data_IF_759776946448
#
_entry.id   IF_759776946448
#
_cell.length_a   1.000
_cell.length_b   1.000
_cell.length_c   1.000
_cell.angle_alpha   90.00
_cell.angle_beta   90.00
_cell.angle_gamma   90.00
#
_symmetry.space_group_name_H-M   'P 1'
#
loop_
_entity.id
_entity.type
_entity.pdbx_description
1 polymer ?
#
# COMPACT_ATOMS: atom_id res chain seq x y z
N UNK A 1 -2.46 -26.32 -5.71
CA UNK A 1 -3.06 -24.91 -5.68
C UNK A 1 -2.76 -24.19 -4.62
N UNK A 2 -2.44 -23.09 -4.85
CA UNK A 2 -2.10 -22.17 -3.64
C UNK A 2 -3.20 -22.18 -2.91
N UNK A 3 -3.03 -21.91 -1.70
CA UNK A 3 -3.83 -22.22 -0.52
C UNK A 3 -4.15 -20.77 -0.33
N UNK A 4 -6.27 -20.55 -0.12
CA UNK A 4 -6.32 -19.17 0.04
C UNK A 4 -6.34 -18.94 1.05
N UNK A 5 -5.63 -17.11 1.47
CA UNK A 5 -5.86 -17.19 3.30
C UNK A 5 -6.86 -16.03 3.43
N UNK A 6 -7.44 -15.82 2.41
CA UNK A 6 -8.53 -14.63 2.89
C UNK A 6 -9.57 -15.02 1.34
N UNK A 7 -10.81 -15.24 1.69
CA UNK A 7 -11.99 -15.39 0.96
C UNK A 7 -13.40 -14.62 1.17
N UNK A 8 -13.43 -13.68 0.54
CA UNK A 8 -14.64 -12.95 0.59
C UNK A 8 -15.77 -13.23 -0.19
N UNK A 9 -16.43 -13.05 0.11
CA UNK A 9 -17.37 -13.02 -0.75
C UNK A 9 -19.16 -12.24 -0.66
N UNK A 10 -19.59 -11.79 -1.88
CA UNK A 10 -20.43 -10.44 -1.01
C UNK A 10 -20.95 -9.94 -0.30
N UNK A 11 -19.33 -8.94 0.98
CA UNK A 11 -19.46 -8.82 2.51
C UNK A 11 -19.73 -7.48 1.79
N UNK A 12 -20.70 -7.16 2.62
CA UNK A 12 -21.49 -5.87 2.75
C UNK A 12 -21.38 -5.46 4.59
N UNK A 13 -20.94 -4.66 4.80
CA UNK A 13 -20.97 -3.65 6.13
C UNK A 13 -21.51 -2.12 6.04
N UNK A 14 -22.56 -2.12 7.03
CA UNK A 14 -22.78 -0.29 7.03
C UNK A 14 -22.61 0.10 8.46
N UNK A 15 -22.78 1.46 8.59
CA UNK A 15 -22.51 1.88 9.95
C UNK A 15 -23.47 3.13 9.69
N UNK A 16 -24.84 2.90 10.39
CA UNK A 16 -25.98 3.74 10.19
C UNK A 16 -26.48 4.21 8.91
N UNK A 17 -26.42 5.09 8.16
CA UNK A 17 -26.86 5.16 7.07
C UNK A 17 -26.10 5.04 5.89
N UNK A 18 -24.31 4.84 6.50
CA UNK A 18 -22.91 4.46 5.13
C UNK A 18 -22.74 3.58 5.35
N UNK A 19 -22.69 3.21 4.13
CA UNK A 19 -22.80 1.36 3.36
C UNK A 19 -21.11 2.23 2.84
N UNK A 20 -20.23 0.72 4.37
CA UNK A 20 -18.98 1.23 3.81
C UNK A 20 -18.60 0.40 3.13
N UNK A 21 -18.60 -0.95 2.92
CA UNK A 21 -18.44 -2.10 1.72
C UNK A 21 -19.79 -2.67 1.39
N UNK A 22 -20.39 -2.45 -0.03
CA UNK A 22 -21.31 -2.92 -1.01
C UNK A 22 -21.03 -4.19 -1.95
N UNK A 23 -20.98 -5.68 -1.35
CA UNK A 23 -20.69 -6.10 -2.23
C UNK A 23 -19.27 -6.72 -2.46
N UNK A 24 -18.43 -7.17 -1.70
CA UNK A 24 -16.95 -6.94 -1.88
C UNK A 24 -16.54 -8.50 -2.08
N UNK A 25 -16.30 -8.31 -3.25
CA UNK A 25 -15.25 -10.23 -3.40
C UNK A 25 -14.14 -10.33 -3.82
N UNK A 26 -13.24 -10.94 -2.74
CA UNK A 26 -12.02 -10.79 -2.98
C UNK A 26 -11.55 -12.52 -2.26
N UNK A 27 -10.26 -12.28 -3.25
CA UNK A 27 -9.50 -13.82 -2.90
C UNK A 27 -8.15 -13.41 -2.64
N UNK A 28 -7.37 -13.68 -1.23
CA UNK A 28 -5.88 -13.41 -1.39
C UNK A 28 -5.48 -14.85 -0.83
N UNK A 29 -4.01 -14.82 -1.71
CA UNK A 29 -3.34 -16.27 -1.95
C UNK A 29 -2.14 -16.09 -0.40
N UNK A 30 -2.30 -17.28 -0.32
CA UNK A 30 -1.27 -17.58 1.15
C UNK A 30 0.41 -17.40 0.78
N UNK A 31 0.82 -16.97 1.92
CA UNK A 31 2.37 -16.91 1.82
C UNK A 31 3.08 -15.32 0.74
N UNK A 32 1.67 -14.48 0.20
CA UNK A 32 2.01 -13.09 -0.23
C UNK A 32 1.85 -12.08 0.47
N UNK A 33 2.35 -10.75 0.14
CA UNK A 33 1.93 -9.16 0.21
C UNK A 33 0.84 -9.14 -0.49
N UNK A 34 -0.22 -8.65 0.19
CA UNK A 34 -1.34 -8.00 -1.14
C UNK A 34 -1.84 -6.76 -0.38
N UNK A 35 -1.56 -5.79 -1.08
CA UNK A 35 -2.05 -4.44 -0.71
C UNK A 35 -3.72 -4.06 -1.03
N UNK A 36 -4.09 -2.98 0.01
CA UNK A 36 -5.33 -2.34 -0.17
C UNK A 36 -4.89 -1.13 -0.38
N UNK A 37 -5.57 -0.74 -1.36
CA UNK A 37 -5.44 0.69 -2.00
C UNK A 37 -6.90 1.43 -2.44
N UNK A 38 -6.84 2.57 -2.27
CA UNK A 38 -7.96 2.95 -2.36
C UNK A 38 -8.05 4.83 -2.10
N UNK A 39 -9.36 5.31 -2.23
CA UNK A 39 -9.30 7.18 -1.32
C UNK A 39 -10.12 6.67 0.05
N UNK A 40 -10.14 7.97 0.35
CA UNK A 40 -10.65 8.15 2.00
C UNK A 40 -11.53 7.92 1.66
N UNK A 41 -12.38 7.23 2.87
CA UNK A 41 -13.42 6.45 3.01
C UNK A 41 -13.82 5.41 2.02
N UNK A 42 -12.99 5.11 1.15
CA UNK A 42 -13.57 3.56 0.27
C UNK A 42 -13.44 2.12 1.00
N UNK A 43 -13.93 2.51 2.13
CA UNK A 43 -14.06 0.82 3.19
C UNK A 43 -12.48 -0.18 3.40
N UNK A 44 -11.52 0.85 3.13
CA UNK A 44 -10.08 0.21 3.41
C UNK A 44 -10.15 -0.57 4.88
N UNK A 45 -10.49 0.48 5.47
CA UNK A 45 -10.09 0.12 7.42
C UNK A 45 -11.32 -0.91 7.47
N UNK A 46 -12.49 -0.56 7.31
CA UNK A 46 -13.47 -1.68 7.38
C UNK A 46 -13.34 -2.70 6.69
N UNK A 47 -12.95 -2.93 5.90
CA UNK A 47 -12.33 -4.48 5.64
C UNK A 47 -11.46 -4.93 6.46
N UNK A 48 -10.20 -3.89 6.52
CA UNK A 48 -9.37 -4.72 7.48
C UNK A 48 -9.67 -5.13 9.22
N UNK A 49 -10.84 -4.09 9.47
CA UNK A 49 -11.52 -4.24 10.55
C UNK A 49 -12.62 -5.58 10.42
N UNK A 50 -12.94 -6.11 9.55
CA UNK A 50 -13.58 -7.61 9.50
C UNK A 50 -12.72 -8.50 9.18
N UNK A 51 -11.20 -8.61 8.51
CA UNK A 51 -10.25 -9.32 8.54
C UNK A 51 -9.40 -9.95 10.01
N UNK A 52 -9.42 -8.62 10.82
CA UNK A 52 -9.25 -9.03 12.37
C UNK A 52 -10.34 -9.28 12.90
N UNK A 53 -11.42 -9.25 12.74
CA UNK A 53 -12.76 -9.90 13.49
C UNK A 53 -13.34 -8.69 14.42
N UNK A 54 -12.52 -7.88 14.70
CA UNK A 54 -13.20 -6.07 15.26
C UNK A 54 -14.51 -5.64 14.79
N UNK A 55 -15.30 -6.01 13.64
CA UNK A 55 -16.86 -5.99 12.94
C UNK A 55 -17.25 -7.11 12.52
N UNK A 56 -18.26 -7.29 12.31
CA UNK A 56 -19.05 -8.55 11.90
C UNK A 56 -19.64 -8.22 10.24
N UNK A 57 -19.28 -8.53 9.26
CA UNK A 57 -20.10 -8.05 8.05
C UNK A 57 -21.66 -8.31 8.47
N UNK A 58 -22.30 -7.32 7.33
CA UNK A 58 -24.32 -7.58 7.48
C UNK A 58 -24.35 -8.46 7.11
N UNK A 59 -24.08 -8.83 5.82
CA UNK A 59 -24.48 -9.81 4.08
C UNK A 59 -22.94 -10.28 3.83
N UNK A 60 -23.06 -11.47 3.18
CA UNK A 60 -21.60 -12.26 2.73
C UNK A 60 -21.44 -12.88 3.65
N UNK A 61 -20.04 -13.80 2.95
CA UNK A 61 -19.15 -14.90 3.67
C UNK A 61 -17.95 -14.54 3.57
N UNK A 62 -17.26 -14.37 5.10
CA UNK A 62 -15.78 -14.61 4.85
C UNK A 62 -15.43 -15.95 5.67
N UNK A 63 -14.16 -15.95 4.53
CA UNK A 63 -13.21 -17.34 5.40
C UNK A 63 -11.81 -16.64 5.65
N UNK A 64 -11.13 -17.26 6.92
CA UNK A 64 -9.75 -16.65 6.58
C UNK A 64 -8.81 -18.04 7.55
N UNK A 65 -7.77 -18.11 6.37
CA UNK A 65 -7.23 -19.19 6.57
C UNK A 65 -7.83 -21.00 6.75
N UNK A 66 -8.88 -20.42 5.91
CA UNK A 66 -9.87 -22.21 5.27
C UNK A 66 -11.10 -22.34 6.46
N UNK A 67 -11.07 -21.17 7.64
CA UNK A 67 -12.07 -21.07 8.69
C UNK A 67 -13.06 -20.37 8.14
N UNK A 68 -14.94 -20.23 8.40
CA UNK A 68 -15.71 -19.19 8.28
C UNK A 68 -15.36 -18.53 9.27
N UNK A 69 -15.09 -17.19 9.37
CA UNK A 69 -15.77 -15.93 10.08
C UNK A 69 -16.84 -15.78 11.03
N UNK A 70 -17.25 -16.31 12.08
CA UNK A 70 -18.51 -16.30 12.47
C UNK A 70 -18.92 -14.94 13.01
N UNK A 71 -19.97 -14.72 13.74
CA UNK A 71 -20.92 -13.62 13.92
C UNK A 71 -19.85 -13.30 15.30
N UNK A 72 -19.04 -14.02 16.27
CA UNK A 72 -18.57 -13.82 17.47
C UNK A 72 -17.41 -13.06 17.25
N UNK A 73 -17.58 -12.08 18.29
CA UNK A 73 -16.39 -11.14 18.49
C UNK A 73 -14.83 -12.56 18.93
N UNK A 74 -14.35 -13.11 18.22
CA UNK A 74 -13.40 -14.06 18.19
C UNK A 74 -12.29 -14.11 16.94
N UNK A 75 -11.48 -13.44 16.91
CA UNK A 75 -10.50 -13.52 15.55
C UNK A 75 -10.28 -14.95 15.14
N UNK A 76 -9.39 -15.36 13.81
CA UNK A 76 -9.83 -16.64 14.00
C UNK A 76 -8.19 -16.90 14.10
N UNK A 77 -7.27 -17.90 15.46
CA UNK A 77 -6.34 -18.36 15.64
C UNK A 77 -5.54 -17.99 14.81
N UNK A 78 -4.62 -17.43 14.78
CA UNK A 78 -3.18 -17.09 13.77
C UNK A 78 -3.36 -16.14 13.01
N UNK A 79 -4.40 -15.44 12.79
CA UNK A 79 -4.23 -13.97 12.41
C UNK A 79 -4.34 -12.70 13.86
N UNK A 80 -3.46 -11.42 13.16
CA UNK A 80 -3.05 -10.58 14.24
C UNK A 80 -2.84 -9.16 13.23
N UNK A 81 -3.11 -8.21 14.09
CA UNK A 81 -2.42 -6.67 12.98
C UNK A 81 -3.40 -5.76 14.20
N UNK A 82 -3.18 -4.59 13.16
CA UNK A 82 -3.72 -3.30 13.41
C UNK A 82 -4.46 -2.42 13.21
N UNK A 83 -5.71 -2.09 13.58
CA UNK A 83 -6.10 -0.82 12.71
C UNK A 83 -6.47 0.47 13.10
N UNK A 84 -6.00 1.79 12.87
CA UNK A 84 -5.73 3.07 13.41
C UNK A 84 -4.73 3.20 14.25
N UNK A 85 -3.76 2.36 13.89
CA UNK A 85 -2.44 2.12 14.51
C UNK A 85 -2.26 1.33 15.93
N UNK A 86 -1.47 0.68 16.41
CA UNK A 86 -1.22 -0.08 17.16
C UNK A 86 -1.95 -0.17 18.79
N UNK A 87 -2.54 0.05 19.45
CA UNK A 87 -2.58 -0.76 20.96
C UNK A 87 -1.91 -0.83 22.02
N UNK A 88 -1.17 0.31 22.43
CA UNK A 88 0.39 0.50 22.87
C UNK A 88 -0.15 0.44 24.34
N UNK A 89 0.53 0.83 25.19
CA UNK A 89 0.32 1.38 26.96
C UNK A 89 1.22 1.85 26.92
N UNK A 90 1.20 3.17 27.33
CA UNK A 90 2.06 4.26 27.33
C UNK A 90 3.15 4.58 28.38
N UNK A 91 2.45 3.75 29.87
CA UNK A 91 3.19 3.68 30.52
C UNK A 91 3.92 2.44 31.23
N UNK A 92 3.86 1.48 30.07
CA UNK A 92 4.77 0.07 30.37
C UNK A 92 6.32 0.36 29.10
N UNK A 93 6.92 -0.01 29.41
CA UNK A 93 8.11 -0.09 28.50
C UNK A 93 7.71 -0.99 27.39
N UNK A 94 8.71 -1.19 26.37
CA UNK A 94 8.47 -1.96 24.89
C UNK A 94 8.44 -3.50 24.99
N UNK A 95 9.58 -3.65 26.03
CA UNK A 95 9.11 -4.64 26.31
C UNK A 95 8.31 -5.67 27.21
N UNK A 96 7.49 -4.80 28.02
CA UNK A 96 6.44 -4.93 28.64
C UNK A 96 5.09 -4.98 28.14
N UNK A 97 5.43 -4.01 27.12
CA UNK A 97 4.24 -4.35 26.15
C UNK A 97 3.86 -5.21 26.07
N UNK A 98 5.08 -6.07 24.80
CA UNK A 98 5.26 -7.46 24.25
C UNK A 98 4.71 -8.71 25.14
N UNK A 99 5.46 -8.77 26.49
CA UNK A 99 5.32 -9.65 27.27
C UNK A 99 3.54 -9.95 28.37
N UNK A 100 3.09 -8.74 28.06
CA UNK A 100 1.68 -8.77 28.33
C UNK A 100 0.77 -8.98 27.41
N UNK A 101 1.24 -8.95 26.21
CA UNK A 101 0.62 -9.59 24.91
C UNK A 101 0.47 -10.56 24.57
N UNK A 102 1.77 -11.34 24.84
CA UNK A 102 2.03 -12.79 24.97
C UNK A 102 1.56 -13.66 26.10
N UNK A 103 1.08 -12.83 27.50
CA UNK A 103 0.80 -13.45 28.54
C UNK A 103 -0.63 -14.07 28.23
N UNK A 104 -1.67 -12.68 27.54
CA UNK A 104 -2.70 -12.61 27.26
C UNK A 104 -3.20 -13.65 26.39
N UNK A 105 -1.81 -13.79 25.24
CA UNK A 105 -2.13 -15.05 24.27
C UNK A 105 -1.96 -16.49 24.55
N UNK A 106 -1.42 -16.99 25.95
CA UNK A 106 -1.26 -17.74 26.73
C UNK A 106 0.37 -18.30 25.87
N UNK A 107 0.95 -17.46 25.91
CA UNK A 107 2.02 -17.83 24.74
C UNK A 107 3.01 -17.20 25.89
N UNK A 108 4.01 -18.23 26.57
CA UNK A 108 4.60 -18.65 27.72
C UNK A 108 5.98 -18.51 27.35
N UNK A 109 6.53 -18.31 25.97
CA UNK A 109 8.15 -18.07 25.40
C UNK A 109 8.42 -16.61 25.46
N UNK A 110 9.17 -16.12 26.61
CA UNK A 110 9.08 -14.86 27.37
C UNK A 110 10.91 -14.95 25.85
N UNK A 111 11.29 -15.77 25.44
CA UNK A 111 13.03 -15.58 25.06
C UNK A 111 12.29 -15.03 23.61
N UNK A 112 11.21 -14.82 22.89
CA UNK A 112 11.31 -14.44 21.33
C UNK A 112 10.64 -12.73 21.46
N UNK A 113 10.63 -12.39 22.74
CA UNK A 113 10.69 -10.89 23.07
C UNK A 113 11.86 -9.98 22.45
N UNK A 114 12.39 -10.27 22.87
CA UNK A 114 14.24 -9.79 22.77
C UNK A 114 14.20 -9.61 21.21
N UNK A 115 14.14 -10.98 20.18
CA UNK A 115 14.42 -11.15 18.94
C UNK A 115 13.00 -10.60 18.33
N UNK A 116 11.69 -10.37 18.45
CA UNK A 116 10.72 -9.22 17.98
C UNK A 116 11.47 -8.28 18.25
N UNK A 117 12.00 -7.33 19.28
CA UNK A 117 12.24 -6.18 19.52
C UNK A 117 13.77 -5.57 18.45
N UNK A 118 14.58 -6.88 18.41
CA UNK A 118 15.53 -6.80 17.43
C UNK A 118 15.22 -6.37 16.08
N UNK A 119 14.09 -7.74 15.80
CA UNK A 119 13.59 -7.86 14.46
C UNK A 119 13.05 -5.96 13.71
N UNK A 120 12.15 -5.31 14.68
CA UNK A 120 12.11 -4.43 14.20
C UNK A 120 12.57 -3.19 15.11
N UNK A 121 13.85 -3.40 15.27
CA UNK A 121 15.12 -2.46 15.02
C UNK A 121 14.81 -1.69 16.69
N UNK A 122 14.43 -2.13 18.03
CA UNK A 122 13.67 -1.22 19.24
C UNK A 122 14.83 -2.27 19.77
N UNK A 123 15.42 -2.82 20.07
CA UNK A 123 16.06 -4.22 21.30
C UNK A 123 16.83 -2.78 21.90
N UNK A 124 17.87 -1.80 21.73
CA UNK A 124 18.42 -1.25 21.97
C UNK A 124 17.61 -0.13 22.90
N UNK A 125 16.15 0.23 23.12
CA UNK A 125 15.37 1.15 23.81
C UNK A 125 14.22 -0.07 24.52
N UNK A 126 14.21 -1.21 24.37
CA UNK A 126 13.38 -2.25 25.10
C UNK A 126 13.35 -1.84 26.41
N UNK A 127 13.54 -0.83 27.37
CA UNK A 127 13.46 -0.77 28.80
C UNK A 127 12.91 0.62 28.48
N UNK A 128 12.70 1.15 27.79
CA UNK A 128 12.00 2.70 27.24
C UNK A 128 10.79 2.79 27.44
N UNK A 129 10.26 3.72 28.29
CA UNK A 129 8.56 3.57 28.13
C UNK A 129 8.34 3.84 26.58
N UNK A 130 6.83 3.26 26.30
CA UNK A 130 6.22 3.67 25.02
C UNK A 130 5.57 4.95 25.40
N UNK A 131 5.28 5.87 26.19
CA UNK A 131 5.26 7.04 26.18
C UNK A 131 5.89 8.01 25.18
N UNK A 132 7.01 7.63 25.48
CA UNK A 132 8.65 8.72 25.01
C UNK A 132 8.81 8.38 23.07
N UNK A 133 8.00 7.27 23.08
CA UNK A 133 8.34 7.10 21.65
C UNK A 133 7.95 7.73 20.52
N UNK A 134 8.54 7.81 19.37
CA UNK A 134 7.77 8.73 18.45
C UNK A 134 7.10 7.64 18.01
N UNK A 135 6.29 8.44 16.61
CA UNK A 135 5.42 7.60 16.17
C UNK A 135 6.09 6.68 15.30
N UNK A 136 7.04 6.71 14.46
CA UNK A 136 8.06 5.06 13.95
C UNK A 136 8.34 4.38 14.91
N UNK A 137 8.53 4.68 16.16
CA UNK A 137 9.04 3.82 16.96
C UNK A 137 7.93 3.00 17.37
N UNK A 138 6.82 3.77 17.84
CA UNK A 138 5.15 3.26 18.13
C UNK A 138 4.78 2.57 16.90
N UNK A 139 5.39 2.58 15.58
CA UNK A 139 4.52 1.56 14.68
C UNK A 139 5.57 0.64 14.70
N UNK A 140 6.97 0.80 14.47
CA UNK A 140 7.44 -0.62 14.67
C UNK A 140 7.23 -1.62 15.66
N UNK A 141 7.44 -1.03 16.86
CA UNK A 141 6.84 -1.83 17.88
C UNK A 141 5.21 -2.65 17.79
N UNK A 142 4.50 -1.47 17.21
CA UNK A 142 2.86 -2.26 16.59
C UNK A 142 3.02 -3.56 15.95
N UNK A 143 3.97 -3.31 15.24
CA UNK A 143 4.49 -4.44 13.94
C UNK A 143 5.13 -5.76 15.05
N UNK A 144 5.70 -5.59 16.03
CA UNK A 144 6.89 -6.33 16.56
C UNK A 144 5.19 -7.26 17.80
N UNK A 145 4.16 -6.34 18.20
CA UNK A 145 3.33 -6.57 18.81
C UNK A 145 1.90 -7.52 18.29
N UNK A 146 1.74 -7.54 17.04
CA UNK A 146 1.35 -7.90 15.84
C UNK A 146 1.98 -9.62 15.95
N UNK A 147 3.23 -9.67 15.61
CA UNK A 147 4.08 -10.70 15.44
C UNK A 147 3.82 -12.03 17.14
N UNK A 148 3.85 -11.55 17.98
CA UNK A 148 3.28 -12.14 19.10
C UNK A 148 2.45 -13.01 18.68
N UNK A 149 2.81 -14.66 18.92
CA UNK A 149 1.81 -15.69 18.80
C UNK A 149 2.16 -16.20 17.22
N UNK A 150 2.67 -15.73 16.59
CA UNK A 150 3.36 -15.92 15.14
C UNK A 150 2.49 -16.18 14.41
N UNK A 151 1.77 -15.23 13.80
CA UNK A 151 0.41 -14.99 13.20
C UNK A 151 0.76 -16.10 11.63
N UNK A 152 -0.34 -16.57 10.83
CA UNK A 152 -0.48 -17.12 9.51
C UNK A 152 -0.84 -15.76 8.26
N UNK A 153 -1.76 -14.71 9.12
CA UNK A 153 -2.13 -13.90 8.13
C UNK A 153 -1.73 -12.81 9.31
N UNK A 154 -1.24 -11.53 8.49
CA UNK A 154 -0.99 -10.05 8.99
C UNK A 154 -1.43 -9.15 8.79
N UNK A 155 -2.90 -8.50 9.24
CA UNK A 155 -3.54 -7.20 8.89
C UNK A 155 -3.02 -6.24 9.28
N UNK A 156 -2.46 -4.92 8.67
CA UNK A 156 -1.83 -3.89 9.02
C UNK A 156 -2.13 -2.25 8.33
N UNK A 157 -2.98 -1.71 9.15
CA UNK A 157 -3.27 -0.72 8.74
C UNK A 157 -2.13 0.77 8.41
N UNK A 158 -1.65 0.73 7.00
CA UNK A 158 -0.98 2.31 6.90
C UNK A 158 0.39 1.84 7.59
N UNK A 159 1.01 0.53 7.65
CA UNK A 159 1.94 0.47 8.92
C UNK A 159 3.81 0.96 8.06
N UNK A 160 4.04 1.90 7.55
CA UNK A 160 4.74 2.87 7.32
C UNK A 160 4.78 4.06 7.45
N UNK A 161 2.91 4.54 7.51
CA UNK A 161 2.96 6.05 7.41
C UNK A 161 3.64 6.74 8.85
N UNK A 162 4.28 8.11 8.49
CA UNK A 162 5.25 9.05 9.48
C UNK A 162 6.54 8.02 9.77
N UNK A 163 6.92 6.90 9.16
CA UNK A 163 8.15 6.35 8.87
C UNK A 163 9.06 7.72 8.45
N UNK A 164 10.72 7.78 8.98
CA UNK A 164 11.45 7.98 8.09
C UNK A 164 12.30 6.89 6.95
N UNK A 165 12.98 7.13 6.20
CA UNK A 165 13.68 6.62 5.14
C UNK A 165 13.96 5.32 5.72
N UNK A 166 14.47 5.37 6.50
CA UNK A 166 15.22 4.01 7.78
C UNK A 166 14.29 3.03 8.07
N UNK A 167 13.50 3.93 8.75
CA UNK A 167 12.24 2.89 9.39
C UNK A 167 11.39 2.08 8.53
N UNK A 168 11.23 3.59 7.15
CA UNK A 168 10.07 2.35 6.26
C UNK A 168 10.90 1.09 5.56
N UNK A 169 12.20 1.21 5.40
CA UNK A 169 12.85 -0.51 5.20
C UNK A 169 13.13 -0.80 5.81
N UNK A 170 13.18 -1.05 7.32
CA UNK A 170 13.17 -1.75 8.06
C UNK A 170 12.02 -2.42 8.22
N UNK A 171 10.96 -1.49 8.08
CA UNK A 171 9.13 -2.00 7.99
C UNK A 171 9.37 -3.68 6.48
N UNK A 172 9.69 -3.06 5.26
CA UNK A 172 9.58 -3.38 4.56
C UNK A 172 10.28 -4.57 4.40
N UNK A 173 11.56 -4.71 5.10
CA UNK A 173 12.61 -5.61 5.01
C UNK A 173 11.82 -6.98 6.19
N UNK A 174 11.16 -6.47 7.19
CA UNK A 174 10.09 -7.44 8.23
C UNK A 174 9.23 -8.40 7.65
N UNK A 175 8.33 -7.16 6.48
CA UNK A 175 7.36 -8.04 5.98
C UNK A 175 7.98 -8.95 5.07
N UNK A 176 8.74 -8.76 3.95
CA UNK A 176 9.45 -9.35 2.72
C UNK A 176 9.84 -10.70 3.42
N UNK A 177 10.72 -10.67 4.71
CA UNK A 177 10.71 -11.69 4.76
C UNK A 177 9.82 -12.47 6.04
N UNK A 178 8.86 -12.25 6.26
CA UNK A 178 7.65 -12.75 6.53
C UNK A 178 6.62 -13.38 5.93
N UNK A 179 6.54 -12.77 4.91
CA UNK A 179 6.12 -13.87 3.68
C UNK A 179 6.85 -14.88 2.57
N UNK A 180 8.22 -14.42 2.58
CA UNK A 180 9.20 -15.53 2.40
C UNK A 180 9.11 -16.31 3.50
N UNK A 181 9.04 -16.56 4.53
CA UNK A 181 8.98 -17.63 5.56
C UNK A 181 7.18 -17.96 5.60
N UNK A 182 6.33 -18.01 4.63
CA UNK A 182 4.85 -18.55 4.66
C UNK A 182 4.12 -17.45 5.00
N UNK A 183 4.55 -16.13 5.75
CA UNK A 183 3.51 -15.40 6.43
C UNK A 183 2.42 -14.97 5.61
N UNK A 184 1.14 -14.53 5.39
CA UNK A 184 0.47 -14.48 4.49
C UNK A 184 0.46 -12.71 5.30
N UNK A 185 0.85 -11.37 4.41
CA UNK A 185 0.67 -10.26 4.71
C UNK A 185 -0.48 -9.36 3.95
N UNK A 186 -1.60 -8.54 4.56
CA UNK A 186 -2.41 -7.63 3.95
C UNK A 186 -2.45 -6.32 4.57
N UNK A 187 -1.71 -5.16 3.90
CA UNK A 187 -1.52 -4.24 3.99
C UNK A 187 -2.43 -2.81 3.25
N UNK A 188 -2.91 -1.83 4.12
CA UNK A 188 -3.65 -0.53 3.20
C UNK A 188 -1.78 -0.04 3.18
N UNK A 189 -1.71 0.97 2.42
CA UNK A 189 -1.50 2.50 1.89
C UNK A 189 -2.08 3.25 1.19
N UNK A 190 -1.66 4.06 1.14
CA UNK A 190 -2.23 5.59 0.45
C UNK A 190 -1.04 5.85 -0.55
N UNK A 191 0.30 5.42 -0.44
CA UNK A 191 1.34 5.53 -1.16
C UNK A 191 2.15 4.78 -2.08
N UNK A 192 1.98 4.72 -3.30
CA UNK A 192 2.00 3.68 -4.90
C UNK A 192 3.06 3.19 -5.01
N UNK A 193 4.16 4.18 -4.22
CA UNK A 193 5.91 3.82 -4.09
C UNK A 193 5.70 2.28 -3.45
N UNK A 194 4.92 2.52 -2.27
CA UNK A 194 5.25 1.34 -1.04
C UNK A 194 4.25 -0.39 -1.40
N UNK A 195 3.38 0.57 -2.07
CA UNK A 195 2.74 -0.73 -2.76
C UNK A 195 3.72 -1.63 -3.96
N UNK A 196 4.06 -0.62 -4.59
CA UNK A 196 5.01 -1.15 -5.86
C UNK A 196 6.18 -1.83 -5.44
N UNK A 197 6.85 -1.14 -4.27
CA UNK A 197 8.36 -2.03 -3.55
C UNK A 197 7.68 -3.29 -2.99
N UNK A 198 6.61 -3.77 -2.65
CA UNK A 198 6.29 -4.10 -1.42
C UNK A 198 5.50 -5.68 -1.96
N UNK A 199 4.19 -5.38 -2.65
CA UNK A 199 3.01 -5.76 -3.08
C UNK A 199 2.96 -7.18 -4.52
N UNK A 200 2.78 -8.12 -4.15
CA UNK A 200 2.62 -9.13 -5.52
C UNK A 200 1.33 -9.08 -5.80
N UNK A 201 0.33 -8.36 -5.19
CA UNK A 201 -1.55 -8.19 -5.82
C UNK A 201 -1.71 -7.28 -5.12
N UNK A 202 -2.47 -6.30 -5.64
CA UNK A 202 -3.59 -5.50 -4.92
C UNK A 202 -4.61 -5.36 -5.30
N UNK A 203 -5.78 -5.09 -4.37
CA UNK A 203 -6.79 -4.99 -4.59
C UNK A 203 -6.92 -3.42 -4.49
N UNK A 204 -7.80 -2.62 -4.98
CA UNK A 204 -8.42 -1.10 -5.22
C UNK A 204 -9.82 -1.29 -5.21
N UNK A 205 -9.92 -0.64 -4.20
CA UNK A 205 -11.33 -0.50 -3.19
C UNK A 205 -12.01 1.44 -3.69
N UNK A 206 -13.12 1.71 -4.25
CA UNK A 206 -13.86 2.65 -4.45
C UNK A 206 -15.19 2.42 -3.84
N UNK A 207 -15.48 3.48 -3.30
CA UNK A 207 -16.93 3.65 -2.38
C UNK A 207 -17.70 2.56 -1.76
N UNK A 208 -16.91 1.56 -1.36
CA UNK A 208 -16.98 -0.04 -0.82
C UNK A 208 -17.05 -1.04 -2.17
N UNK A 209 -16.75 -0.72 -2.96
CA UNK A 209 -16.40 -1.63 -4.10
C UNK A 209 -15.22 -2.09 -4.34
N UNK A 210 -14.85 -3.31 -5.11
CA UNK A 210 -13.89 -3.63 -5.59
C UNK A 210 -13.88 -2.85 -7.26
N UNK A 211 -13.13 -2.40 -7.20
CA UNK A 211 -12.82 -2.11 -8.90
C UNK A 211 -11.81 -2.60 -9.44
N UNK A 212 -10.84 -3.27 -8.91
CA UNK A 212 -9.52 -3.82 -8.99
C UNK A 212 -9.02 -4.90 -8.29
N UNK A 213 -8.80 -6.07 -8.76
CA UNK A 213 -7.65 -7.06 -7.89
C UNK A 213 -6.87 -7.52 -9.33
N UNK A 214 -5.78 -8.18 -8.36
CA UNK A 214 -4.95 -8.74 -9.07
C UNK A 214 -3.37 -8.36 -8.84
N UNK A 215 -2.41 -8.42 -9.80
CA UNK A 215 -0.97 -8.77 -9.86
C UNK A 215 -0.64 -6.88 -9.78
N UNK A 216 -0.12 -6.50 -9.08
CA UNK A 216 0.47 -4.97 -9.04
C UNK A 216 0.82 -4.36 -10.92
N UNK A 217 1.40 -5.16 -11.66
CA UNK A 217 2.17 -5.08 -12.89
C UNK A 217 0.70 -4.67 -14.14
N UNK A 218 -0.48 -5.56 -13.70
CA UNK A 218 -1.84 -5.91 -14.50
C UNK A 218 -2.09 -4.35 -14.35
N UNK A 219 -2.61 -3.77 -13.06
CA UNK A 219 -2.71 -2.40 -12.53
C UNK A 219 -2.04 -1.32 -13.59
N UNK A 220 -0.71 -1.51 -13.41
CA UNK A 220 0.29 -0.45 -13.71
C UNK A 220 0.35 -0.44 -15.34
N UNK A 221 -0.46 -1.86 -15.82
CA UNK A 221 -0.44 -1.69 -17.87
C UNK A 221 -2.03 -1.09 -17.92
N UNK A 222 -2.27 -0.41 -16.85
CA UNK A 222 -3.95 0.00 -17.12
C UNK A 222 -3.84 1.59 -17.14
N UNK A 223 -2.76 1.98 -16.85
CA UNK A 223 -2.39 3.57 -17.00
C UNK A 223 -2.28 4.61 -18.23
N UNK A 224 -2.98 3.60 -19.48
CA UNK A 224 -2.78 4.22 -20.66
C UNK A 224 -1.63 5.08 -20.83
N UNK A 225 -1.80 6.27 -21.56
CA UNK A 225 -0.64 7.20 -22.13
C UNK A 225 -0.19 8.12 -20.76
N UNK A 226 1.30 8.13 -20.46
CA UNK A 226 1.68 9.13 -19.56
C UNK A 226 2.39 9.92 -19.90
N UNK A 227 2.19 11.01 -18.78
CA UNK A 227 3.17 12.33 -19.04
C UNK A 227 4.70 12.09 -18.67
N UNK A 228 5.49 12.55 -19.41
CA UNK A 228 7.20 12.17 -19.01
C UNK A 228 7.58 13.66 -19.03
N UNK A 229 8.51 13.61 -17.90
CA UNK A 229 9.10 14.25 -17.37
C UNK A 229 10.87 14.68 -17.96
N UNK A 230 11.40 15.61 -18.71
CA UNK A 230 12.68 15.19 -19.73
C UNK A 230 13.70 16.52 -19.68
N UNK A 231 14.59 16.00 -18.62
CA UNK A 231 15.29 17.12 -18.17
C UNK A 231 16.83 16.98 -19.31
N UNK A 232 17.31 17.96 -19.89
CA UNK A 232 18.10 18.24 -21.02
C UNK A 232 19.30 18.91 -20.88
N UNK A 233 20.19 18.66 -21.59
CA UNK A 233 21.50 19.83 -21.59
C UNK A 233 21.17 21.06 -22.51
N UNK A 234 20.27 20.60 -23.44
CA UNK A 234 19.52 22.18 -23.84
C UNK A 234 17.72 22.13 -24.06
N UNK A 235 17.08 22.52 -23.10
CA UNK A 235 15.75 22.30 -23.25
C UNK A 235 14.79 22.99 -24.69
N UNK A 236 15.68 24.38 -25.22
CA UNK A 236 15.00 24.61 -26.33
C UNK A 236 15.21 23.66 -26.92
N UNK A 237 16.42 23.04 -27.73
CA UNK A 237 16.58 22.03 -28.72
C UNK A 237 15.76 21.00 -28.58
N UNK A 238 15.68 20.35 -27.07
CA UNK A 238 14.74 19.08 -27.10
C UNK A 238 13.62 19.56 -27.46
N UNK A 239 12.74 20.68 -26.70
CA UNK A 239 11.75 20.89 -27.39
C UNK A 239 11.25 20.77 -28.80
N UNK A 240 11.95 22.00 -29.73
CA UNK A 240 12.26 21.48 -30.95
C UNK A 240 12.33 20.31 -31.90
N UNK A 241 12.87 19.39 -30.89
CA UNK A 241 13.13 18.01 -31.18
C UNK A 241 11.46 17.31 -31.10
N UNK A 242 11.04 17.12 -29.33
CA UNK A 242 9.89 16.32 -29.02
C UNK A 242 8.74 17.49 -30.22
N UNK A 243 8.60 18.59 -30.76
CA UNK A 243 7.35 18.83 -31.39
C UNK A 243 7.73 18.53 -32.62
N UNK A 244 8.95 17.56 -33.21
CA UNK A 244 9.09 17.00 -34.78
C UNK A 244 9.16 15.25 -34.39
N UNK A 245 8.92 15.24 -33.22
CA UNK A 245 8.62 13.91 -33.07
C UNK A 245 6.96 12.92 -33.16
N UNK A 246 6.94 12.46 -34.34
CA UNK A 246 5.70 11.48 -34.62
C UNK A 246 5.27 11.06 -33.15
N UNK A 247 3.70 11.37 -32.87
CA UNK A 247 2.69 10.56 -31.64
C UNK A 247 3.18 10.93 -30.31
N UNK A 248 4.00 12.00 -29.96
CA UNK A 248 4.09 12.61 -28.87
C UNK A 248 3.25 13.71 -28.95
N UNK A 249 2.38 13.98 -28.18
CA UNK A 249 2.02 15.62 -27.88
C UNK A 249 2.46 15.93 -26.67
N UNK A 250 2.54 17.44 -26.80
CA UNK A 250 2.86 18.57 -25.89
C UNK A 250 0.94 18.35 -25.09
N UNK A 251 0.84 18.39 -23.59
CA UNK A 251 0.09 18.65 -23.56
C UNK A 251 -0.29 20.29 -23.17
N UNK A 252 -0.38 21.09 -24.78
CA UNK A 252 -0.33 22.35 -24.42
C UNK A 252 -2.03 22.63 -24.47
N UNK A 253 -3.14 21.89 -24.09
CA UNK A 253 -4.47 22.14 -23.85
C UNK A 253 -5.28 22.08 -22.23
N UNK A 254 -4.10 21.70 -21.27
CA UNK A 254 -4.68 21.98 -20.01
C UNK A 254 -3.56 23.18 -19.16
N UNK A 255 -4.31 23.93 -18.95
CA UNK A 255 -3.21 25.11 -18.23
C UNK A 255 -3.03 24.18 -17.15
N UNK A 256 -1.33 23.57 -17.24
CA UNK A 256 -0.95 23.33 -15.66
C UNK A 256 -0.61 25.11 -15.21
N UNK A 257 -1.90 25.39 -14.41
CA UNK A 257 -2.01 26.55 -13.15
C UNK A 257 -0.98 26.35 -11.95
N UNK A 258 0.41 26.52 -12.30
CA UNK A 258 1.27 26.81 -11.35
C UNK A 258 2.78 26.87 -11.95
N UNK A 259 3.33 28.47 -11.76
CA UNK A 259 4.74 28.74 -12.78
C UNK A 259 5.70 27.57 -11.89
N UNK A 260 5.96 26.50 -11.37
CA UNK A 260 6.42 25.65 -11.03
C UNK A 260 7.77 25.01 -11.64
N UNK A 261 6.76 25.05 -13.17
CA UNK A 261 7.77 24.34 -14.41
C UNK A 261 8.51 25.62 -14.98
N UNK A 262 8.57 27.00 -14.78
CA UNK A 262 9.34 27.49 -15.09
C UNK A 262 11.20 28.03 -14.52
N UNK A 263 10.92 26.93 -13.62
CA UNK A 263 12.40 27.51 -12.77
C UNK A 263 13.17 25.94 -13.06
N UNK A 264 12.49 24.92 -13.71
CA UNK A 264 13.49 23.89 -13.92
C UNK A 264 13.43 23.75 -15.12
N UNK A 265 13.36 24.33 -16.22
CA UNK A 265 13.54 23.90 -17.54
C UNK A 265 13.26 22.48 -17.75
N UNK A 266 12.52 21.78 -17.36
CA UNK A 266 11.97 20.71 -17.52
C UNK A 266 10.45 20.22 -18.68
N UNK A 267 10.84 19.76 -19.67
CA UNK A 267 9.90 19.19 -21.23
C UNK A 267 9.21 18.33 -20.52
N UNK A 268 7.80 18.61 -20.40
CA UNK A 268 6.92 17.69 -20.07
C UNK A 268 6.50 16.79 -21.76
N UNK A 269 6.36 15.64 -22.08
CA UNK A 269 5.87 14.75 -23.17
C UNK A 269 4.97 13.80 -22.81
N UNK A 270 3.45 13.70 -23.69
CA UNK A 270 3.01 12.87 -23.39
C UNK A 270 3.19 11.54 -24.93
N UNK A 271 2.90 10.75 -24.67
CA UNK A 271 2.68 9.23 -26.03
C UNK A 271 3.13 7.90 -25.22
N UNK A 272 3.16 7.34 -26.37
CA UNK A 272 3.37 5.43 -26.23
C UNK A 272 4.94 5.75 -25.65
N UNK A 273 5.13 4.53 -25.62
CA UNK A 273 6.97 3.95 -25.50
C UNK A 273 7.48 3.89 -26.59
N UNK A 274 6.96 3.48 -27.48
CA UNK A 274 7.44 3.82 -28.65
C UNK A 274 8.40 4.99 -29.53
N UNK A 275 7.22 6.05 -28.52
CA UNK A 275 7.62 7.87 -29.19
C UNK A 275 8.35 7.92 -28.32
N UNK A 276 8.72 7.74 -26.96
CA UNK A 276 9.70 8.05 -26.10
C UNK A 276 10.96 7.54 -26.85
N UNK A 277 10.66 6.37 -27.05
CA UNK A 277 12.06 5.59 -27.32
C UNK A 277 12.43 6.46 -28.78
N UNK A 278 11.68 7.12 -29.73
CA UNK A 278 12.65 8.21 -30.57
C UNK A 278 12.85 9.04 -30.59
N UNK A 279 12.20 9.71 -29.22
CA UNK A 279 12.86 11.08 -28.72
C UNK A 279 13.86 10.59 -28.04
N UNK A 280 14.64 10.12 -27.40
CA UNK A 280 15.56 9.77 -26.94
C UNK A 280 17.09 9.61 -28.05
N UNK A 281 16.52 8.78 -29.03
CA UNK A 281 17.27 8.49 -30.05
C UNK A 281 17.54 9.92 -31.04
N UNK A 282 16.50 10.44 -30.86
CA UNK A 282 17.11 12.31 -31.61
C UNK A 282 17.75 12.75 -30.80
N UNK A 283 17.02 12.93 -29.55
CA UNK A 283 17.84 13.69 -28.46
C UNK A 283 19.45 13.15 -28.75
N UNK A 284 19.58 12.29 -28.47
CA UNK A 284 21.07 11.71 -28.37
C UNK A 284 21.49 11.90 -29.66
N UNK A 285 21.31 11.61 -30.75
CA UNK A 285 21.65 11.75 -31.93
C UNK A 285 22.07 13.40 -32.52
N UNK A 286 21.20 14.09 -31.49
CA UNK A 286 21.69 15.86 -31.95
C UNK A 286 22.91 16.43 -30.63
N UNK A 287 23.08 15.57 -29.87
CA UNK A 287 24.45 15.83 -29.04
C UNK A 287 23.70 16.04 -27.25
N UNK A 288 22.77 15.99 -27.33
CA UNK A 288 21.64 16.86 -26.36
C UNK A 288 22.00 15.53 -24.97
N UNK A 289 22.38 15.87 -24.57
CA UNK A 289 22.55 14.68 -22.83
C UNK A 289 20.98 15.04 -21.98
N UNK A 290 20.58 14.04 -21.53
CA UNK A 290 19.42 13.84 -21.17
C UNK A 290 19.52 13.27 -19.69
N UNK A 291 19.46 14.28 -18.86
CA UNK A 291 19.91 14.80 -17.19
C UNK A 291 18.60 13.97 -16.45
N UNK A 292 17.07 13.46 -17.10
CA UNK A 292 16.12 13.01 -16.35
C UNK A 292 14.99 12.65 -17.35
N UNK A 293 15.02 11.41 -17.69
CA UNK A 293 13.72 10.79 -18.17
C UNK A 293 13.00 10.46 -16.92
N UNK A 294 11.59 10.86 -16.55
CA UNK A 294 11.03 9.55 -15.73
C UNK A 294 9.54 10.20 -15.99
N UNK A 295 8.51 9.11 -15.61
CA UNK A 295 6.92 9.72 -15.54
C UNK A 295 6.57 10.44 -14.64
N UNK A 296 5.61 11.27 -14.65
CA UNK A 296 5.39 13.01 -14.28
C UNK A 296 4.72 11.85 -13.01
N UNK A 297 3.70 11.09 -13.04
CA UNK A 297 2.76 10.36 -12.18
C UNK A 297 3.36 8.51 -12.45
N UNK A 298 3.96 7.71 -11.36
CA UNK A 298 4.14 6.57 -11.82
C UNK A 298 3.20 5.83 -12.49
N UNK A 299 3.39 4.55 -13.30
CA UNK A 299 2.32 4.25 -13.80
C UNK A 299 1.12 3.64 -12.88
N UNK A 300 1.16 3.02 -11.74
CA UNK A 300 0.50 2.54 -11.00
C UNK A 300 -0.29 3.39 -10.15
N UNK A 301 0.04 4.68 -10.03
CA UNK A 301 -0.58 5.65 -9.53
C UNK A 301 -1.47 6.43 -10.87
N UNK A 302 -0.77 6.61 -11.35
CA UNK A 302 -2.16 6.82 -13.33
C UNK A 302 -3.05 5.82 -13.57
N UNK A 303 -3.24 4.63 -13.29
CA UNK A 303 -4.08 3.65 -13.10
C UNK A 303 -5.10 3.65 -12.33
N UNK A 304 -4.71 3.81 -10.74
CA UNK A 304 -5.45 4.24 -9.63
C UNK A 304 -6.09 5.67 -10.16
N UNK A 305 -5.66 6.76 -10.53
CA UNK A 305 -6.35 8.00 -10.76
C UNK A 305 -7.66 7.53 -11.95
N UNK A 306 -7.26 7.11 -12.90
CA UNK A 306 -7.98 7.06 -13.83
C UNK A 306 -9.29 5.50 -13.63
N UNK A 307 -9.02 4.76 -13.09
CA UNK A 307 -10.02 3.81 -12.23
C UNK A 307 -11.24 4.74 -11.42
N UNK A 308 -10.41 5.49 -10.24
CA UNK A 308 -11.42 6.12 -9.39
C UNK A 308 -12.39 7.38 -10.00
N UNK A 309 -11.79 7.75 -11.20
CA UNK A 309 -12.46 9.01 -11.59
C UNK A 309 -13.52 8.38 -12.38
N UNK A 310 -13.66 6.96 -13.06
CA UNK A 310 -14.37 6.45 -13.77
C UNK A 310 -15.53 6.22 -12.95
N UNK A 311 -15.08 5.80 -11.93
CA UNK A 311 -16.26 4.85 -10.66
C UNK A 311 -16.89 6.34 -10.10
N UNK A 312 -16.43 7.85 -9.87
CA UNK A 312 -17.38 8.57 -9.14
C UNK A 312 -18.12 8.88 -10.19
N UNK A 313 -17.90 9.00 -11.56
CA UNK A 313 -18.66 9.75 -12.43
C UNK A 313 -19.89 8.40 -12.88
N UNK A 314 -19.93 7.10 -12.55
CA UNK A 314 -20.86 6.60 -12.31
C UNK A 314 -21.99 6.71 -11.48
N UNK A 315 -21.85 6.78 -10.38
CA UNK A 315 -22.48 7.31 -9.33
C UNK A 315 -23.31 8.25 -9.24
N UNK A 316 -22.74 9.95 -10.34
CA UNK A 316 -23.26 11.05 -10.47
C UNK A 316 -24.61 11.20 -11.91
N UNK A 317 -23.94 10.04 -12.65
CA UNK A 317 -25.59 9.30 -13.37
C UNK A 317 -26.43 8.97 -13.14
#
# INVERSE_FOLDING_TARGET
MPSTAVRARGLRKTFGDVIALDGVDLDISAGHIHGLVGPNGAGKTTLLGLLLGLATPDAGTLELLGAPVGRAFGGPAKVAGFVDGPGLYPGLTARQNLAALASLRGDSRRRDIDDLLARVGLLGVAGDRVGGFSLGMRQRLGLAAALVGGPRLLVLDEPANGLDPAGKRQVHRVLTDLAAAGTTVVLSSHRMDDLAALCDEVTLLSTGRVVFSGPVQKLAAESGELDYRVVTSDPEAARRIADRTPALGCPLGRPLDRPTVAADQALVVRGPEAALDDLVVRLVGAGIAIRELAPVVSPLEAAFLALTAADTRELDA
#
